data_IF_534778030425
#
_entry.id   IF_534778030425
#
_cell.length_a   1.000
_cell.length_b   1.000
_cell.length_c   1.000
_cell.angle_alpha   90.00
_cell.angle_beta   90.00
_cell.angle_gamma   90.00
#
_symmetry.space_group_name_H-M   'P 1'
#
loop_
_entity.id
_entity.type
_entity.pdbx_description
1 polymer ?
#
# COMPACT_ATOMS: atom_id res chain seq x y z
N UNK A 1 25.47 5.42 -2.44
CA UNK A 1 24.43 6.15 -2.43
C UNK A 1 23.62 7.31 -1.85
N UNK A 2 23.79 8.34 -2.51
CA UNK A 2 23.36 9.87 -2.39
C UNK A 2 21.60 9.37 -1.53
N UNK A 3 21.39 10.40 -0.52
CA UNK A 3 20.19 10.86 -0.22
C UNK A 3 19.43 11.13 -0.91
N UNK A 4 17.74 10.86 -1.04
CA UNK A 4 16.94 12.18 -2.36
C UNK A 4 17.09 13.02 -1.01
N UNK A 5 16.78 14.92 -1.26
CA UNK A 5 16.32 15.57 -0.66
C UNK A 5 15.43 15.33 0.47
N UNK A 6 14.22 14.65 0.40
CA UNK A 6 13.41 14.30 0.73
C UNK A 6 13.30 13.74 2.22
N UNK A 7 14.43 12.91 1.99
CA UNK A 7 14.90 11.55 3.30
C UNK A 7 15.21 12.43 4.32
N UNK A 8 15.33 14.23 4.11
CA UNK A 8 15.47 15.11 5.32
C UNK A 8 14.54 15.54 6.06
N UNK A 9 13.21 15.12 5.44
CA UNK A 9 11.74 15.25 6.17
C UNK A 9 11.57 14.62 7.05
N UNK A 10 10.83 15.18 7.78
CA UNK A 10 10.51 14.47 9.54
C UNK A 10 9.67 13.34 8.93
N UNK A 11 9.99 12.14 9.77
CA UNK A 11 9.35 11.01 9.06
C UNK A 11 7.75 11.06 9.55
N UNK A 12 7.48 11.69 10.35
CA UNK A 12 6.14 12.02 10.88
C UNK A 12 5.17 12.68 9.57
N UNK A 13 5.76 12.87 8.55
CA UNK A 13 5.33 13.45 7.63
C UNK A 13 4.51 12.05 6.52
N UNK A 14 5.51 11.02 6.40
CA UNK A 14 5.86 9.71 5.96
C UNK A 14 4.11 9.08 6.69
N UNK A 15 4.04 8.87 7.59
CA UNK A 15 3.49 8.52 8.72
C UNK A 15 1.74 9.39 8.50
N UNK A 16 1.87 10.37 8.76
CA UNK A 16 0.37 10.60 8.34
C UNK A 16 -0.02 10.87 7.35
N UNK A 17 0.64 10.47 6.08
CA UNK A 17 0.30 10.18 4.79
C UNK A 17 -0.50 8.75 4.58
N UNK A 18 0.49 7.64 5.02
CA UNK A 18 0.23 6.10 5.50
C UNK A 18 -1.05 6.36 6.16
N UNK A 19 -1.73 6.97 7.34
CA UNK A 19 -2.47 7.05 8.19
C UNK A 19 -3.54 7.45 7.55
N UNK A 20 -3.77 8.50 6.92
CA UNK A 20 -4.80 9.16 6.34
C UNK A 20 -5.18 8.17 4.89
N UNK A 21 -4.30 8.26 4.00
CA UNK A 21 -4.41 6.75 3.01
C UNK A 21 -5.32 5.50 3.78
N UNK A 22 -4.88 5.11 4.69
CA UNK A 22 -5.11 3.57 5.44
C UNK A 22 -6.45 4.16 5.82
N UNK A 23 -7.21 4.70 6.18
CA UNK A 23 -8.43 5.53 6.89
C UNK A 23 -9.11 5.57 5.71
N UNK A 24 -8.94 6.22 4.37
CA UNK A 24 -9.42 6.61 3.28
C UNK A 24 -9.97 4.86 2.32
N UNK A 25 -9.03 4.51 2.50
CA UNK A 25 -8.99 3.20 1.98
C UNK A 25 -9.57 2.36 2.78
N UNK A 26 -9.66 2.01 3.62
CA UNK A 26 -10.20 0.97 4.45
C UNK A 26 -11.83 1.37 4.82
N UNK A 27 -11.85 2.19 4.55
CA UNK A 27 -13.62 2.89 4.65
C UNK A 27 -14.16 2.45 3.03
N UNK A 28 -13.27 3.08 2.15
CA UNK A 28 -14.23 2.42 1.03
C UNK A 28 -14.17 0.93 0.63
N UNK A 29 -13.01 0.34 0.77
CA UNK A 29 -12.80 -1.02 0.62
C UNK A 29 -13.77 -1.71 1.48
N UNK A 30 -14.36 -1.60 3.01
CA UNK A 30 -15.29 -2.15 3.53
C UNK A 30 -16.94 -1.80 3.44
N UNK A 31 -16.87 -0.50 2.15
CA UNK A 31 -18.26 0.06 2.01
C UNK A 31 -18.73 -0.60 0.35
N UNK A 32 -17.47 -1.15 -0.45
CA UNK A 32 -18.42 -2.04 -1.68
C UNK A 32 -18.87 -2.73 -2.13
N UNK A 33 -19.99 -2.74 -3.06
CA UNK A 33 -20.78 -3.53 -3.03
C UNK A 33 -20.47 -5.07 -3.72
N UNK A 34 -20.99 -6.10 -3.63
CA UNK A 34 -20.28 -7.12 -4.19
C UNK A 34 -19.72 -6.85 -5.69
N UNK A 35 -21.24 -6.18 -6.77
CA UNK A 35 -21.03 -5.87 -8.02
C UNK A 35 -19.90 -5.15 -8.34
N UNK A 36 -19.33 -3.97 -7.07
CA UNK A 36 -18.72 -3.14 -7.44
C UNK A 36 -16.97 -3.69 -6.92
N UNK A 37 -17.14 -4.69 -6.20
CA UNK A 37 -15.62 -5.59 -5.73
C UNK A 37 -15.61 -6.45 -6.68
N UNK A 38 -16.44 -7.01 -7.74
CA UNK A 38 -16.04 -7.78 -8.78
C UNK A 38 -15.51 -6.68 -10.00
N UNK A 39 -15.83 -5.67 -10.12
CA UNK A 39 -14.92 -5.26 -11.11
C UNK A 39 -13.32 -5.24 -11.68
N UNK A 40 -13.18 -5.21 -12.83
CA UNK A 40 -12.37 -5.77 -13.94
C UNK A 40 -11.80 -4.48 -14.41
N UNK A 41 -9.95 -3.81 -14.20
CA UNK A 41 -9.68 -3.15 -14.64
C UNK A 41 -8.65 -3.08 -16.00
N UNK A 42 -8.04 -2.70 -16.72
CA UNK A 42 -6.32 -2.82 -17.67
C UNK A 42 -5.61 -2.20 -16.79
N UNK A 43 -4.81 -2.55 -16.18
CA UNK A 43 -3.48 -2.17 -15.81
C UNK A 43 -2.57 -2.46 -16.91
N UNK A 44 -1.70 -0.98 -16.97
CA UNK A 44 -0.43 -1.16 -17.99
C UNK A 44 0.50 -1.89 -18.48
N UNK A 45 0.98 -2.58 -17.36
CA UNK A 45 1.87 -3.69 -17.06
C UNK A 45 1.61 -5.44 -16.46
N UNK A 46 0.45 -5.15 -16.24
CA UNK A 46 -0.07 -6.32 -15.61
C UNK A 46 -1.01 -7.27 -16.20
N UNK A 47 -1.60 -6.34 -17.17
CA UNK A 47 -2.70 -7.00 -18.01
C UNK A 47 -4.35 -6.67 -16.97
N UNK A 48 -5.39 -7.59 -17.19
CA UNK A 48 -6.42 -7.13 -16.69
C UNK A 48 -6.39 -7.85 -15.25
N UNK A 49 -6.74 -7.34 -14.29
CA UNK A 49 -7.17 -7.33 -12.83
C UNK A 49 -8.06 -6.59 -12.13
N UNK A 50 -8.42 -7.79 -11.71
CA UNK A 50 -9.49 -7.31 -10.65
C UNK A 50 -9.35 -6.88 -9.07
N UNK A 51 -10.40 -6.25 -8.90
CA UNK A 51 -10.13 -5.46 -7.14
C UNK A 51 -10.03 -6.40 -6.39
N UNK A 52 -10.33 -7.69 -6.40
CA UNK A 52 -9.83 -8.32 -5.07
C UNK A 52 -8.58 -8.72 -5.43
N UNK A 53 -7.97 -8.93 -6.42
CA UNK A 53 -6.69 -9.44 -6.50
C UNK A 53 -5.49 -8.24 -6.00
N UNK A 54 -6.21 -7.33 -6.54
CA UNK A 54 -5.33 -6.25 -6.37
C UNK A 54 -5.36 -5.43 -4.67
N UNK A 55 -6.32 -5.55 -3.93
CA UNK A 55 -6.63 -5.82 -2.41
C UNK A 55 -5.56 -6.68 -1.77
N UNK A 56 -5.37 -7.58 -2.56
CA UNK A 56 -4.97 -8.83 -1.96
C UNK A 56 -3.21 -8.64 -2.24
N UNK A 57 -2.93 -8.00 -3.26
CA UNK A 57 -1.60 -7.54 -3.54
C UNK A 57 -0.83 -6.45 -2.52
N UNK A 58 -1.77 -5.13 -2.34
CA UNK A 58 -1.69 -4.20 -1.51
C UNK A 58 -1.50 -4.93 0.05
N UNK A 59 -2.29 -5.78 0.37
CA UNK A 59 -2.09 -6.28 1.86
C UNK A 59 -0.60 -7.43 2.06
N UNK A 60 -0.54 -7.57 1.00
CA UNK A 60 0.92 -8.28 1.10
C UNK A 60 2.12 -7.46 0.89
N UNK A 61 1.95 -6.84 0.13
CA UNK A 61 2.94 -5.86 -0.01
C UNK A 61 3.45 -5.09 1.07
N UNK A 62 2.30 -4.71 1.72
CA UNK A 62 2.80 -3.70 3.02
C UNK A 62 3.34 -4.94 4.35
N UNK A 63 3.10 -6.27 4.43
CA UNK A 63 3.43 -7.29 5.15
C UNK A 63 4.69 -7.22 4.88
N UNK A 64 5.24 -7.47 3.26
CA UNK A 64 6.45 -7.72 3.18
C UNK A 64 7.44 -6.48 3.49
N UNK A 65 7.28 -5.50 3.24
CA UNK A 65 8.08 -4.25 3.51
C UNK A 65 7.35 -3.98 5.18
N UNK A 66 7.04 -4.54 5.58
CA UNK A 66 7.05 -4.35 7.12
C UNK A 66 8.34 -5.65 7.80
N UNK A 67 7.87 -6.81 6.98
CA UNK A 67 8.95 -7.51 6.92
C UNK A 67 10.62 -7.16 7.00
N UNK A 68 10.74 -6.43 5.54
CA UNK A 68 11.81 -5.85 5.94
C UNK A 68 12.41 -4.68 6.74
N UNK A 69 11.44 -4.16 7.01
CA UNK A 69 11.56 -3.36 8.23
C UNK A 69 12.46 -3.45 9.69
N UNK A 70 11.41 -4.79 10.00
CA UNK A 70 12.26 -5.99 10.87
C UNK A 70 12.97 -6.80 10.78
N UNK A 71 13.79 -7.01 9.72
CA UNK A 71 14.77 -7.64 9.62
C UNK A 71 15.54 -6.40 9.47
N UNK A 72 16.00 -5.24 8.94
CA UNK A 72 16.59 -4.72 9.09
C UNK A 72 17.10 -3.97 10.65
N UNK A 73 15.83 -3.91 11.54
CA UNK A 73 16.08 -3.52 12.78
C UNK A 73 16.99 -4.22 13.82
N UNK A 74 16.61 -5.97 13.29
CA UNK A 74 17.42 -7.48 13.72
C UNK A 74 18.64 -7.22 13.63
N UNK A 75 19.22 -6.87 12.23
CA UNK A 75 20.34 -6.61 12.15
C UNK A 75 21.41 -5.57 12.42
N UNK A 76 20.81 -4.85 13.21
CA UNK A 76 21.30 -3.63 13.92
C UNK A 76 22.67 -3.96 15.11
#
# INVERSE_FOLDING_TARGET
MGSLVDSEVPLSASIKIIEGIHERFSYLLKNLTEEQLNKIFSHPVTGKQTIPTTIGFCAWHIRHHLAHIKIALENK
#
